data_IF_858281230577
#
_entry.id   IF_858281230577
#
_cell.length_a   1.000
_cell.length_b   1.000
_cell.length_c   1.000
_cell.angle_alpha   90.00
_cell.angle_beta   90.00
_cell.angle_gamma   90.00
#
_symmetry.space_group_name_H-M   'P 1'
#
loop_
_entity.id
_entity.type
_entity.pdbx_description
1 polymer ?
#
# COMPACT_ATOMS: atom_id res chain seq x y z
N UNK A 1 -18.31 -11.96 3.64
CA UNK A 1 -17.32 -12.74 3.25
C UNK A 1 -17.86 -13.36 2.32
N UNK A 2 -19.20 -13.60 1.68
CA UNK A 2 -19.86 -13.90 0.30
C UNK A 2 -19.77 -12.91 -0.62
N UNK A 3 -20.31 -11.77 -0.47
CA UNK A 3 -19.96 -10.58 -1.86
C UNK A 3 -18.91 -10.39 -1.67
N UNK A 4 -17.84 -10.90 -1.14
CA UNK A 4 -15.96 -10.58 -1.62
C UNK A 4 -15.88 -11.64 -2.60
N UNK A 5 -16.60 -12.81 -2.78
CA UNK A 5 -16.64 -13.84 -3.47
C UNK A 5 -16.97 -13.50 -5.08
N UNK A 6 -18.54 -13.13 -4.58
CA UNK A 6 -19.58 -12.68 -5.51
C UNK A 6 -18.92 -11.66 -6.92
N UNK A 7 -18.26 -10.77 -6.27
CA UNK A 7 -17.33 -9.11 -7.16
C UNK A 7 -15.80 -10.36 -7.73
N UNK A 8 -15.51 -10.98 -6.91
CA UNK A 8 -14.00 -11.59 -7.62
C UNK A 8 -14.63 -12.24 -8.89
N UNK A 9 -15.37 -13.53 -8.60
CA UNK A 9 -15.52 -14.16 -9.72
C UNK A 9 -15.71 -13.34 -11.17
N UNK A 10 -16.70 -12.41 -11.16
CA UNK A 10 -17.26 -11.65 -12.63
C UNK A 10 -16.03 -11.00 -13.15
N UNK A 11 -15.12 -10.11 -12.30
CA UNK A 11 -13.84 -9.37 -12.84
C UNK A 11 -12.77 -10.65 -13.64
N UNK A 12 -12.35 -11.54 -12.43
CA UNK A 12 -11.81 -12.54 -12.71
C UNK A 12 -11.94 -13.15 -14.23
N UNK A 13 -13.54 -13.27 -14.50
CA UNK A 13 -14.01 -14.04 -15.90
C UNK A 13 -13.56 -12.64 -17.03
N UNK A 14 -13.90 -11.48 -16.59
CA UNK A 14 -13.46 -10.18 -17.64
C UNK A 14 -12.07 -10.52 -17.79
N UNK A 15 -11.66 -10.24 -17.00
CA UNK A 15 -9.97 -10.21 -16.47
C UNK A 15 -9.04 -11.82 -18.17
N UNK A 16 -10.13 -12.81 -17.77
CA UNK A 16 -9.37 -14.16 -18.66
C UNK A 16 -10.02 -14.21 -20.09
N UNK A 17 -11.14 -13.34 -20.41
CA UNK A 17 -11.65 -13.15 -21.58
C UNK A 17 -10.71 -12.46 -22.19
N UNK A 18 -10.15 -10.82 -21.38
CA UNK A 18 -9.54 -10.10 -22.68
C UNK A 18 -8.49 -11.02 -22.56
N UNK A 19 -7.78 -11.80 -21.52
CA UNK A 19 -6.26 -12.36 -21.88
C UNK A 19 -6.60 -12.97 -23.45
N UNK A 20 -7.24 -13.86 -23.44
CA UNK A 20 -7.78 -14.72 -24.36
C UNK A 20 -7.92 -14.21 -25.94
N UNK A 21 -8.82 -13.10 -25.53
CA UNK A 21 -8.97 -12.16 -27.34
C UNK A 21 -7.94 -11.51 -27.19
N UNK A 22 -7.10 -11.21 -26.35
CA UNK A 22 -5.66 -10.54 -26.75
C UNK A 22 -4.43 -11.99 -27.49
N UNK A 23 -4.64 -12.86 -27.00
CA UNK A 23 -4.19 -13.98 -27.44
C UNK A 23 -4.65 -14.11 -29.14
N UNK A 24 -5.84 -14.44 -29.08
CA UNK A 24 -6.51 -14.58 -30.44
C UNK A 24 -6.41 -13.15 -31.46
N UNK A 25 -6.47 -12.26 -31.37
CA UNK A 25 -7.08 -11.03 -31.82
C UNK A 25 -5.29 -10.30 -32.07
N UNK A 26 -3.79 -10.53 -30.95
CA UNK A 26 -2.67 -10.06 -30.96
C UNK A 26 -3.39 -8.47 -29.93
N UNK A 27 -2.38 -7.54 -29.76
CA UNK A 27 -2.06 -6.34 -28.71
C UNK A 27 -3.14 -5.32 -29.26
N UNK A 28 -4.15 -5.42 -28.58
CA UNK A 28 -5.09 -3.99 -29.37
C UNK A 28 -5.24 -2.81 -28.04
N UNK A 29 -4.88 -1.74 -28.28
CA UNK A 29 -5.00 -0.28 -27.37
C UNK A 29 -6.34 -0.43 -26.71
N UNK A 30 -7.57 -1.03 -27.22
CA UNK A 30 -8.90 -1.36 -26.44
C UNK A 30 -8.64 -2.39 -25.58
N UNK A 31 -8.11 -3.64 -26.01
CA UNK A 31 -7.89 -4.66 -24.97
C UNK A 31 -6.60 -4.36 -23.94
N UNK A 32 -5.19 -3.40 -23.68
CA UNK A 32 -4.77 -2.97 -23.43
C UNK A 32 -5.52 -1.90 -22.12
N UNK A 33 -6.52 -1.31 -22.81
CA UNK A 33 -7.31 -0.23 -21.76
C UNK A 33 -8.02 -0.80 -20.94
N UNK A 34 -9.28 -1.60 -21.71
CA UNK A 34 -9.66 -2.92 -20.73
C UNK A 34 -9.43 -4.12 -19.95
N UNK A 35 -8.39 -3.95 -19.89
CA UNK A 35 -7.49 -5.32 -18.79
C UNK A 35 -7.09 -4.06 -17.54
N UNK A 36 -6.09 -2.82 -18.19
CA UNK A 36 -5.89 -1.79 -17.39
C UNK A 36 -7.20 -1.52 -16.27
N UNK A 37 -8.53 -0.96 -16.77
CA UNK A 37 -9.69 -1.04 -15.88
C UNK A 37 -10.04 -2.00 -14.83
N UNK A 38 -9.44 -3.47 -15.32
CA UNK A 38 -10.13 -4.59 -14.94
C UNK A 38 -9.35 -5.02 -13.92
N UNK A 39 -7.69 -4.68 -13.48
CA UNK A 39 -6.63 -4.57 -12.60
C UNK A 39 -7.14 -3.83 -11.70
N UNK A 40 -7.57 -2.49 -12.10
CA UNK A 40 -8.15 -1.37 -10.96
C UNK A 40 -9.31 -1.71 -10.40
N UNK A 41 -10.21 -2.23 -11.35
CA UNK A 41 -11.25 -2.69 -10.01
C UNK A 41 -10.95 -4.19 -9.14
N UNK A 42 -10.19 -4.86 -9.52
CA UNK A 42 -9.87 -6.02 -9.18
C UNK A 42 -9.18 -5.23 -7.72
N UNK A 43 -7.90 -4.02 -7.98
CA UNK A 43 -8.00 -3.86 -6.63
C UNK A 43 -8.77 -3.00 -5.59
N UNK A 44 -9.96 -2.43 -6.13
CA UNK A 44 -10.73 -1.79 -5.91
C UNK A 44 -11.88 -2.43 -4.66
N UNK A 45 -11.83 -3.41 -5.50
CA UNK A 45 -12.95 -4.59 -4.47
C UNK A 45 -12.00 -5.12 -3.23
N UNK A 46 -10.84 -6.01 -4.42
CA UNK A 46 -9.78 -6.09 -2.93
C UNK A 46 -9.63 -5.23 -1.52
N UNK A 47 -9.60 -4.02 -1.88
CA UNK A 47 -9.31 -2.86 -0.98
C UNK A 47 -10.92 -2.63 -0.31
N UNK A 48 -11.85 -2.79 -0.63
CA UNK A 48 -13.00 -2.54 0.11
C UNK A 48 -13.51 -3.78 1.34
N UNK A 49 -12.85 -4.91 0.47
CA UNK A 49 -12.66 -6.29 1.31
C UNK A 49 -12.05 -6.33 2.08
N UNK A 50 -10.82 -5.97 2.34
CA UNK A 50 -10.25 -5.79 3.12
C UNK A 50 -10.43 -4.67 4.52
N UNK A 51 -11.63 -2.95 4.08
CA UNK A 51 -12.04 -2.62 4.95
C UNK A 51 -13.48 -3.38 5.66
N UNK A 52 -13.72 -4.16 5.15
CA UNK A 52 -14.89 -4.17 5.51
C UNK A 52 -14.34 -5.60 6.92
N UNK A 53 -13.74 -6.04 6.73
CA UNK A 53 -13.00 -6.93 7.44
C UNK A 53 -12.34 -6.44 8.55
N UNK A 54 -12.13 -5.30 8.31
CA UNK A 54 -11.35 -4.23 9.19
C UNK A 54 -12.04 -3.74 10.37
N UNK A 55 -13.60 -3.33 9.60
CA UNK A 55 -14.95 -2.54 10.34
C UNK A 55 -15.47 -3.49 10.85
N UNK A 56 -15.16 -5.02 10.70
CA UNK A 56 -16.25 -5.95 11.54
C UNK A 56 -15.38 -6.14 12.65
N UNK A 57 -16.35 -5.77 13.85
CA UNK A 57 -15.58 -6.06 15.16
C UNK A 57 -15.11 -7.50 15.37
N UNK A 58 -15.87 -8.37 14.77
CA UNK A 58 -15.65 -10.10 15.09
C UNK A 58 -14.17 -10.51 14.13
N UNK A 59 -13.47 -10.34 13.48
CA UNK A 59 -12.50 -10.34 12.89
C UNK A 59 -11.18 -9.88 13.08
N UNK A 60 -10.54 -11.01 14.64
CA UNK A 60 -9.23 -10.50 14.99
C UNK A 60 -8.21 -10.72 14.67
N UNK A 61 -7.04 -9.55 14.25
CA UNK A 61 -6.08 -9.72 13.62
C UNK A 61 -5.20 -10.98 14.33
N UNK A 62 -4.82 -11.81 13.65
CA UNK A 62 -3.69 -13.21 14.28
C UNK A 62 -2.49 -12.66 14.92
N UNK A 63 -3.14 -12.44 16.15
CA UNK A 63 -1.35 -11.54 16.93
C UNK A 63 -0.46 -12.77 17.63
N UNK A 64 0.72 -13.27 17.05
CA UNK A 64 1.69 -14.48 16.66
C UNK A 64 3.31 -13.99 17.02
N UNK A 65 4.32 -14.10 17.44
CA UNK A 65 5.36 -13.94 17.56
C UNK A 65 6.20 -14.48 16.26
N UNK A 66 6.11 -12.97 15.29
CA UNK A 66 6.77 -13.51 13.91
C UNK A 66 8.43 -12.74 13.90
N UNK A 67 8.97 -13.59 13.06
CA UNK A 67 10.33 -12.39 12.86
C UNK A 67 10.21 -11.39 11.67
N UNK A 68 9.60 -10.33 12.69
CA UNK A 68 9.32 -9.09 11.37
C UNK A 68 10.46 -8.20 10.76
N UNK A 69 11.54 -8.21 11.19
CA UNK A 69 13.08 -7.75 10.21
C UNK A 69 12.78 -8.65 8.87
N UNK A 70 12.46 -10.04 8.76
CA UNK A 70 12.58 -10.79 7.94
C UNK A 70 11.50 -10.66 6.82
N UNK A 71 10.38 -10.53 7.42
CA UNK A 71 8.96 -10.41 7.00
C UNK A 71 8.92 -9.07 6.21
N UNK A 72 9.36 -7.64 6.40
CA UNK A 72 9.78 -6.48 6.35
C UNK A 72 10.66 -6.20 5.05
N UNK A 73 11.26 -6.82 5.55
CA UNK A 73 12.41 -7.14 4.33
C UNK A 73 12.23 -7.58 3.13
N UNK A 74 11.74 -8.94 3.30
CA UNK A 74 11.35 -9.74 1.95
C UNK A 74 10.23 -8.66 1.35
N UNK A 75 9.24 -8.15 1.46
CA UNK A 75 8.14 -7.07 1.34
C UNK A 75 8.58 -6.18 0.72
N UNK A 76 10.25 -5.58 1.25
CA UNK A 76 10.59 -4.25 0.85
C UNK A 76 11.01 -4.30 -0.58
N UNK A 77 12.22 -5.13 -0.05
CA UNK A 77 13.21 -5.88 -1.72
C UNK A 77 12.16 -6.04 -2.84
N UNK A 78 11.05 -6.62 -2.50
CA UNK A 78 10.02 -7.02 -3.60
C UNK A 78 9.93 -5.88 -4.77
N UNK A 79 9.43 -4.37 -3.66
CA UNK A 79 9.57 -2.99 -4.55
C UNK A 79 10.46 -2.81 -5.79
N UNK A 80 12.05 -3.14 -5.26
CA UNK A 80 13.33 -2.61 -5.82
C UNK A 80 12.77 -2.44 -7.32
N UNK A 81 12.96 -3.47 -8.10
CA UNK A 81 12.52 -3.45 -9.36
C UNK A 81 11.48 -2.38 -9.50
N UNK A 82 10.15 -2.40 -8.87
CA UNK A 82 9.56 -1.55 -9.22
C UNK A 82 9.60 0.35 -9.21
N UNK A 83 10.23 0.41 -7.89
CA UNK A 83 11.14 1.76 -7.74
C UNK A 83 11.49 2.15 -9.00
N UNK A 84 12.62 0.76 -9.00
CA UNK A 84 13.65 1.55 -10.39
C UNK A 84 13.16 1.37 -11.79
N UNK A 85 12.27 0.70 -12.14
CA UNK A 85 10.84 0.80 -13.50
C UNK A 85 10.39 2.25 -13.58
N UNK A 86 10.66 2.54 -12.60
CA UNK A 86 9.92 4.42 -12.02
C UNK A 86 10.61 5.52 -12.04
N UNK A 87 11.91 5.24 -11.88
CA UNK A 87 13.16 6.12 -11.78
C UNK A 87 13.52 6.27 -10.41
N UNK A 88 13.41 5.71 -9.43
CA UNK A 88 13.90 5.71 -8.00
C UNK A 88 14.59 4.65 -7.75
N UNK A 89 15.58 5.35 -6.63
CA UNK A 89 16.32 4.30 -5.58
C UNK A 89 15.49 4.70 -4.61
N UNK A 90 15.30 2.70 -4.21
CA UNK A 90 15.28 2.57 -2.96
C UNK A 90 16.14 2.18 -1.46
N UNK A 91 16.10 3.22 -0.94
CA UNK A 91 16.98 2.90 -0.05
C UNK A 91 16.05 2.05 1.54
N UNK A 92 16.70 1.08 1.73
CA UNK A 92 16.29 0.18 3.01
C UNK A 92 17.46 0.12 4.21
N UNK A 93 16.48 0.92 5.26
CA UNK A 93 17.49 0.59 6.61
C UNK A 93 16.17 0.14 7.75
N UNK A 94 16.65 -1.56 7.59
CA UNK A 94 15.97 -2.44 8.19
C UNK A 94 16.85 -3.08 9.42
N UNK A 95 16.49 -2.94 10.20
CA UNK A 95 17.34 -3.64 11.78
C UNK A 95 16.88 -4.51 12.04
N UNK A 96 18.26 -5.97 12.17
CA UNK A 96 17.94 -6.73 11.77
C UNK A 96 17.51 -7.97 13.37
N UNK A 97 17.19 -9.36 13.39
CA UNK A 97 17.08 -9.72 14.42
C UNK A 97 15.24 -9.33 15.02
N UNK A 98 14.64 -8.39 15.06
CA UNK A 98 13.46 -8.13 15.69
C UNK A 98 12.35 -9.33 15.85
N UNK A 99 12.01 -9.40 16.44
CA UNK A 99 10.76 -10.38 16.86
C UNK A 99 9.27 -9.50 17.20
N UNK A 100 8.75 -9.68 16.43
CA UNK A 100 6.88 -8.98 17.11
C UNK A 100 5.66 -9.24 17.10
N UNK A 101 4.88 -9.40 18.43
CA UNK A 101 3.78 -10.09 18.14
C UNK A 101 2.30 -9.26 17.18
N UNK A 102 2.28 -9.74 16.32
CA UNK A 102 1.53 -9.14 15.51
C UNK A 102 0.43 -9.82 14.58
N UNK A 103 -0.21 -9.21 13.82
CA UNK A 103 -0.32 -10.29 12.62
C UNK A 103 0.50 -10.22 11.09
N UNK A 104 1.25 -11.34 11.19
CA UNK A 104 2.36 -11.09 9.57
C UNK A 104 1.55 -10.51 8.48
N UNK A 105 0.61 -10.98 8.13
CA UNK A 105 0.04 -10.65 6.87
C UNK A 105 -0.62 -8.94 6.91
N UNK A 106 -0.96 -8.50 8.08
CA UNK A 106 -1.49 -7.26 7.88
C UNK A 106 -0.20 -5.97 8.04
N UNK A 107 0.99 -6.59 8.96
CA UNK A 107 2.28 -5.80 8.79
C UNK A 107 2.82 -5.90 7.02
N UNK A 108 3.04 -7.03 6.20
CA UNK A 108 3.38 -6.98 4.73
C UNK A 108 2.78 -6.23 4.39
N UNK A 109 1.06 -6.21 4.15
CA UNK A 109 0.50 -5.46 3.63
C UNK A 109 0.52 -3.80 3.91
N UNK A 110 0.97 -3.59 5.24
CA UNK A 110 1.39 -2.08 5.70
C UNK A 110 2.19 -1.44 4.98
N UNK A 111 3.35 -2.12 4.71
CA UNK A 111 4.73 -2.20 4.00
C UNK A 111 4.28 -1.82 3.00
N UNK A 112 3.80 -2.63 1.93
CA UNK A 112 3.36 -2.57 0.99
C UNK A 112 2.39 -1.37 0.40
N UNK A 113 1.58 -0.95 1.24
CA UNK A 113 1.25 0.11 0.92
C UNK A 113 1.63 1.21 0.64
N UNK A 114 2.76 1.49 1.85
CA UNK A 114 3.06 2.63 2.38
C UNK A 114 4.38 2.86 1.11
N UNK A 115 5.27 1.59 0.76
CA UNK A 115 5.90 1.74 -0.23
C UNK A 115 5.16 1.63 -1.71
N UNK A 116 4.15 0.87 -2.03
CA UNK A 116 3.54 1.53 -3.73
C UNK A 116 2.78 2.81 -3.59
N UNK A 117 2.48 3.59 -2.28
CA UNK A 117 2.33 4.85 -2.02
C UNK A 117 3.44 5.97 -2.32
N UNK A 118 4.60 5.54 -1.71
CA UNK A 118 5.93 6.50 -2.33
C UNK A 118 6.63 6.42 -3.50
N UNK A 119 6.37 5.20 -4.72
CA UNK A 119 6.65 5.00 -5.67
C UNK A 119 6.01 5.69 -6.90
N UNK A 120 4.59 5.60 -6.34
CA UNK A 120 3.59 5.94 -7.09
C UNK A 120 3.74 7.60 -7.21
N UNK A 121 3.67 8.34 -5.62
CA UNK A 121 4.31 9.94 -5.56
C UNK A 121 5.24 10.34 -5.47
N UNK A 122 6.08 10.00 -5.04
CA UNK A 122 7.68 10.18 -5.39
C UNK A 122 7.97 11.09 -6.71
N UNK A 123 8.58 12.31 -6.15
CA UNK A 123 9.31 13.03 -7.41
C UNK A 123 9.99 12.60 -8.43
N UNK A 124 9.97 12.86 -10.00
CA UNK A 124 11.24 11.90 -10.44
C UNK A 124 12.65 12.09 -10.31
N UNK A 125 13.40 11.01 -10.37
CA UNK A 125 14.98 10.89 -9.87
C UNK A 125 14.97 10.99 -8.36
N UNK A 126 13.89 11.69 -7.56
CA UNK A 126 14.45 11.18 -6.24
C UNK A 126 14.48 10.22 -5.53
N UNK A 127 15.23 9.58 -4.25
CA UNK A 127 15.24 8.48 -3.69
C UNK A 127 13.85 8.19 -2.77
N UNK A 128 13.33 7.12 -2.92
CA UNK A 128 12.77 6.49 -1.62
C UNK A 128 13.61 5.96 -0.44
N UNK A 129 13.00 6.68 0.67
CA UNK A 129 13.30 5.68 1.96
C UNK A 129 12.70 5.31 3.06
N UNK A 130 13.05 4.01 3.41
CA UNK A 130 12.27 2.97 4.20
C UNK A 130 12.64 2.20 5.00
N UNK A 131 12.66 2.65 6.65
CA UNK A 131 12.95 1.76 7.57
C UNK A 131 12.33 0.99 8.34
N UNK A 132 12.91 0.23 8.99
CA UNK A 132 12.23 -0.99 10.42
C UNK A 132 13.20 -0.36 11.89
N UNK A 133 12.62 0.30 13.11
CA UNK A 133 13.86 -0.01 14.06
C UNK A 133 12.73 -0.44 15.01
N UNK A 134 13.41 -0.82 15.85
CA UNK A 134 12.63 -1.16 17.56
C UNK A 134 12.03 -0.03 17.87
N UNK A 135 11.01 0.26 19.07
CA UNK A 135 10.11 1.17 19.82
C UNK A 135 10.93 0.96 21.00
N UNK A 136 10.20 1.26 21.51
CA UNK A 136 10.38 0.49 23.34
C UNK A 136 8.85 0.03 23.03
N UNK A 137 8.00 -0.08 23.02
CA UNK A 137 7.14 -0.99 22.54
C UNK A 137 6.59 -1.60 21.77
N UNK A 138 6.98 -2.31 20.88
CA UNK A 138 6.89 -2.98 19.46
C UNK A 138 7.63 -2.37 18.75
N UNK A 139 7.51 -1.53 17.43
CA UNK A 139 8.42 -1.75 16.06
C UNK A 139 7.48 -0.24 15.42
N UNK A 140 8.50 0.50 14.72
CA UNK A 140 8.26 1.84 13.79
C UNK A 140 8.59 1.48 12.60
N UNK A 141 8.12 1.52 11.57
CA UNK A 141 7.84 1.64 10.55
C UNK A 141 7.94 2.71 9.52
N UNK A 142 8.59 3.45 8.25
CA UNK A 142 9.05 4.73 7.93
C UNK A 142 9.05 4.77 6.41
N UNK A 143 8.39 5.32 6.36
CA UNK A 143 8.22 5.59 4.60
C UNK A 143 8.51 7.06 4.19
N UNK A 144 9.82 7.30 3.59
CA UNK A 144 9.77 8.75 3.04
C UNK A 144 10.53 9.01 1.55
N UNK A 145 9.71 9.90 1.07
CA UNK A 145 9.89 10.33 -0.75
C UNK A 145 9.56 11.68 -0.89
N UNK A 146 10.46 12.56 -1.87
CA UNK A 146 10.23 13.82 -2.09
C UNK A 146 8.60 13.99 -2.59
N UNK A 147 7.68 15.32 -2.54
CA UNK A 147 6.70 15.53 -3.03
C UNK A 147 6.62 16.78 -3.17
N UNK A 148 5.70 17.31 -4.02
CA UNK A 148 5.10 18.56 -4.31
C UNK A 148 4.23 19.32 -3.83
N UNK A 149 2.98 18.53 -3.78
CA UNK A 149 1.46 18.71 -3.74
C UNK A 149 0.93 18.22 -2.29
N UNK A 150 1.14 18.23 -1.49
CA UNK A 150 0.89 18.13 -0.56
C UNK A 150 0.95 19.27 0.66
N UNK A 151 0.18 19.91 0.94
CA UNK A 151 -0.02 20.88 1.91
C UNK A 151 0.36 20.28 3.79
N UNK A 152 0.85 20.78 4.49
CA UNK A 152 1.26 20.08 5.49
C UNK A 152 -0.07 19.88 6.27
N UNK A 153 -0.62 21.01 6.45
CA UNK A 153 -2.08 20.93 7.03
C UNK A 153 -3.14 20.14 6.53
N UNK A 154 -2.95 19.62 5.39
CA UNK A 154 -3.72 17.83 4.99
C UNK A 154 -2.78 17.19 4.89
N UNK A 155 -1.95 16.75 5.41
CA UNK A 155 -1.14 15.83 5.47
C UNK A 155 -1.92 14.27 6.35
N UNK A 156 -2.94 14.68 7.45
CA UNK A 156 -3.41 14.12 8.52
C UNK A 156 -4.69 13.39 7.42
N UNK A 157 -5.35 14.43 6.39
CA UNK A 157 -6.58 13.89 5.52
C UNK A 157 -5.88 12.59 4.28
N UNK A 158 -4.95 12.52 4.57
CA UNK A 158 -4.41 11.27 3.66
C UNK A 158 -4.52 10.13 3.96
N UNK A 159 -5.02 9.90 4.79
CA UNK A 159 -5.73 8.92 6.16
C UNK A 159 -7.22 8.47 5.53
N UNK A 160 -8.23 9.80 4.94
CA UNK A 160 -9.71 9.79 5.27
C UNK A 160 -9.56 8.80 3.80
N UNK A 161 -10.73 7.85 4.09
CA UNK A 161 -10.90 7.16 2.77
C UNK A 161 -11.70 7.60 2.20
N UNK A 162 -11.37 7.43 0.46
CA UNK A 162 -11.24 8.05 -1.10
C UNK A 162 -10.87 9.71 -0.42
N UNK A 163 -10.40 9.99 0.01
CA UNK A 163 -9.39 11.36 -0.14
C UNK A 163 -7.84 11.28 -1.03
N UNK A 164 -7.69 12.54 -1.70
CA UNK A 164 -6.32 12.07 -3.01
C UNK A 164 -6.22 14.21 -2.89
N UNK A 165 -5.02 14.56 -2.48
CA UNK A 165 -4.09 15.26 -2.59
C UNK A 165 -4.46 16.51 -3.89
N UNK A 166 -4.62 15.65 -4.78
CA UNK A 166 -4.80 15.77 -6.15
C UNK A 166 -5.50 15.38 -7.02
N UNK A 167 -6.72 15.88 -7.66
CA UNK A 167 -7.85 15.41 -8.42
C UNK A 167 -7.71 15.55 -9.33
N UNK A 168 -6.20 16.34 -10.06
CA UNK A 168 -5.90 16.50 -11.79
C UNK A 168 -5.28 15.85 -12.51
N UNK A 169 -3.66 15.00 -11.30
CA UNK A 169 -3.11 13.87 -11.82
C UNK A 169 -4.10 12.53 -12.09
N UNK A 170 -4.83 12.45 -13.05
CA UNK A 170 -6.03 11.20 -13.38
C UNK A 170 -5.24 10.25 -13.52
N UNK A 171 -3.85 9.85 -14.26
CA UNK A 171 -2.70 8.89 -14.40
C UNK A 171 -2.55 8.11 -12.97
N UNK A 172 -2.76 8.27 -11.89
CA UNK A 172 -2.52 7.79 -11.10
C UNK A 172 -3.51 6.89 -10.57
N UNK A 173 -3.28 5.20 -10.21
CA UNK A 173 -4.05 4.46 -9.79
C UNK A 173 -4.25 4.09 -8.50
N UNK A 174 -4.71 4.94 -8.13
CA UNK A 174 -5.17 4.73 -6.74
C UNK A 174 -6.69 5.41 -6.26
N UNK A 175 -7.09 5.10 -5.29
CA UNK A 175 -8.63 5.18 -5.10
C UNK A 175 -8.55 5.49 -3.76
N UNK A 176 -8.05 5.96 -3.36
CA UNK A 176 -7.45 6.82 -1.78
C UNK A 176 -8.25 5.83 -0.71
N UNK A 177 -7.76 4.79 -0.92
CA UNK A 177 -8.03 3.90 -0.04
C UNK A 177 -7.18 3.25 0.91
N UNK A 178 -5.83 3.01 0.28
CA UNK A 178 -4.39 2.06 0.55
C UNK A 178 -4.35 2.83 2.25
N UNK A 179 -4.09 3.98 2.48
CA UNK A 179 -3.44 4.71 3.68
C UNK A 179 -4.43 4.39 4.43
N UNK A 180 -5.63 4.54 4.43
CA UNK A 180 -6.96 4.51 5.25
C UNK A 180 -6.62 3.08 5.87
N UNK A 181 -6.23 1.81 5.22
CA UNK A 181 -5.99 0.52 4.86
C UNK A 181 -4.58 0.24 6.42
N UNK A 182 -3.81 1.03 6.25
CA UNK A 182 -2.55 1.13 6.46
C UNK A 182 -2.87 1.94 8.21
N UNK A 183 -3.86 2.76 8.03
CA UNK A 183 -4.50 3.31 9.34
C UNK A 183 -5.13 2.25 10.36
N UNK A 184 -6.14 1.51 9.61
CA UNK A 184 -6.94 0.35 10.66
C UNK A 184 -5.90 -0.53 10.61
N UNK A 185 -4.53 -0.57 9.81
CA UNK A 185 -3.73 -2.04 10.23
C UNK A 185 -2.69 -1.16 11.35
N UNK A 186 -2.84 -0.60 11.80
CA UNK A 186 -1.62 0.12 12.92
C UNK A 186 -2.60 0.20 14.16
N UNK A 187 -3.91 0.61 14.01
CA UNK A 187 -4.74 0.91 15.24
C UNK A 187 -5.32 -0.15 15.55
N UNK A 188 -5.37 -1.18 14.82
CA UNK A 188 -5.46 -2.89 15.20
C UNK A 188 -4.64 -3.67 16.15
N UNK A 189 -3.20 -2.84 15.65
CA UNK A 189 -1.84 -3.32 16.62
C UNK A 189 -2.00 -1.88 17.65
N UNK A 190 -2.24 -1.58 18.41
CA UNK A 190 -3.11 -0.85 19.08
C UNK A 190 -1.83 0.64 18.89
N UNK A 191 -1.45 0.44 17.79
CA UNK A 191 -0.84 1.59 17.27
C UNK A 191 -0.91 2.95 16.78
N UNK A 192 -0.44 3.76 15.78
CA UNK A 192 -0.48 4.62 15.18
C UNK A 192 -0.54 4.83 13.83
N UNK A 193 -1.04 5.71 12.94
CA UNK A 193 0.27 6.17 11.91
C UNK A 193 -0.08 7.92 11.42
N UNK A 194 1.07 8.31 11.34
CA UNK A 194 1.24 9.38 11.21
C UNK A 194 1.97 10.14 9.79
N UNK A 195 1.61 11.01 9.33
CA UNK A 195 2.21 11.84 8.32
C UNK A 195 2.35 13.04 8.55
N UNK A 196 4.01 13.98 8.25
CA UNK A 196 4.63 15.11 8.48
C UNK A 196 4.95 15.44 6.71
N UNK A 197 4.70 16.69 6.50
CA UNK A 197 5.02 17.46 5.26
C UNK A 197 6.00 18.10 5.36
N UNK A 198 7.28 18.25 5.37
CA UNK A 198 8.23 19.05 5.81
C UNK A 198 9.46 18.99 4.78
N UNK A 199 9.98 20.23 4.34
CA UNK A 199 10.88 20.69 3.07
C UNK A 199 10.66 19.76 1.91
N UNK A 200 9.65 19.95 1.17
CA UNK A 200 9.33 18.97 -0.07
C UNK A 200 9.35 17.49 0.27
N UNK A 201 8.95 16.87 1.38
CA UNK A 201 9.34 15.50 1.52
C UNK A 201 8.25 15.32 2.24
N UNK A 202 7.51 13.87 2.26
CA UNK A 202 6.33 13.65 3.20
C UNK A 202 7.02 12.13 3.41
N UNK A 203 6.73 12.16 5.11
CA UNK A 203 7.22 11.24 5.56
C UNK A 203 6.19 10.32 6.35
N UNK A 204 5.83 9.25 6.23
CA UNK A 204 4.60 8.42 6.68
C UNK A 204 5.42 7.43 7.83
N UNK A 205 4.95 7.16 9.35
CA UNK A 205 5.70 6.84 10.32
C UNK A 205 4.09 5.82 10.94
N UNK A 206 4.75 4.76 11.06
CA UNK A 206 3.24 3.80 11.51
C UNK A 206 4.39 3.42 13.00
N UNK A 207 4.04 3.31 13.89
CA UNK A 207 4.21 2.82 15.39
C UNK A 207 3.18 1.59 15.30
N UNK A 208 3.35 0.18 15.81
CA UNK A 208 2.95 -0.92 16.11
C UNK A 208 3.50 -1.01 17.46
N UNK A 209 2.55 -1.50 18.41
CA UNK A 209 2.86 -1.76 20.06
C UNK A 209 2.36 -3.41 20.16
#
# INVERSE_FOLDING_TARGET
>A
TDASHELKTPITVIATSLKVLEMETGKQKWIDKAMAQTEKLTSLVNSLVTLSRMDEEDSPLKMEDFPVSDAVRETAESFTDFAASKGHELHLSITDGLTYRGDEYAVRQLVSILLDNAVKYALPDSPIEFSLEKAKRGVVLRSSNACEDVAPENAQKLFDRFYRADQSRSSGSGFGIGLSIARSIAEGHHGSIRAIVDDGKIAFTAELK
#
